data_IF_681451207689
#
_entry.id   IF_681451207689
#
_cell.length_a   1.000
_cell.length_b   1.000
_cell.length_c   1.000
_cell.angle_alpha   90.00
_cell.angle_beta   90.00
_cell.angle_gamma   90.00
#
_symmetry.space_group_name_H-M   'P 1'
#
loop_
_entity.id
_entity.type
_entity.pdbx_description
1 polymer ?
#
# COMPACT_ATOMS: atom_id res chain seq x y z
N UNK A 1 -64.21 -46.35 27.31
CA UNK A 1 -64.32 -45.05 26.65
C UNK A 1 -62.57 -45.01 27.18
N UNK A 2 -62.11 -44.54 25.86
CA UNK A 2 -60.54 -43.81 25.81
C UNK A 2 -60.25 -42.71 26.14
N UNK A 3 -60.10 -42.33 26.77
CA UNK A 3 -59.43 -40.64 26.31
C UNK A 3 -57.72 -40.60 26.09
N UNK A 4 -57.58 -40.83 24.92
CA UNK A 4 -55.77 -40.53 24.61
C UNK A 4 -55.56 -39.26 24.78
N UNK A 5 -54.91 -38.72 26.01
CA UNK A 5 -54.75 -37.47 26.19
C UNK A 5 -53.59 -37.26 25.26
N UNK A 6 -53.82 -36.61 23.99
CA UNK A 6 -52.12 -36.42 23.43
C UNK A 6 -51.47 -35.37 24.12
N UNK A 7 -50.76 -35.24 24.94
CA UNK A 7 -49.46 -34.22 25.42
C UNK A 7 -49.10 -33.99 23.65
N UNK A 8 -49.37 -32.84 23.15
CA UNK A 8 -48.42 -32.35 21.80
C UNK A 8 -47.60 -31.33 22.84
N UNK A 9 -46.36 -31.80 22.97
CA UNK A 9 -45.31 -31.28 23.16
C UNK A 9 -45.00 -30.50 22.61
N UNK A 10 -45.44 -28.99 22.16
CA UNK A 10 -44.60 -27.63 21.14
C UNK A 10 -43.99 -27.62 21.35
N UNK A 11 -42.81 -28.17 20.72
CA UNK A 11 -41.39 -28.23 20.43
C UNK A 11 -41.24 -26.69 20.14
N UNK A 12 -41.09 -25.72 20.18
CA UNK A 12 -40.77 -24.57 20.01
C UNK A 12 -39.39 -24.58 19.43
N UNK A 13 -39.07 -24.80 18.31
CA UNK A 13 -37.71 -24.88 17.29
C UNK A 13 -38.19 -23.10 17.91
N UNK A 14 -36.31 -22.80 18.50
CA UNK A 14 -36.15 -21.65 18.70
C UNK A 14 -35.53 -21.25 17.12
N UNK A 15 -36.26 -20.39 16.36
CA UNK A 15 -35.36 -20.15 15.14
C UNK A 15 -34.12 -19.31 15.42
N UNK A 16 -33.17 -20.31 15.37
CA UNK A 16 -31.76 -20.19 15.21
C UNK A 16 -31.52 -19.21 14.29
N UNK A 17 -31.65 -17.78 14.40
CA UNK A 17 -30.51 -16.50 14.09
C UNK A 17 -29.42 -16.68 13.41
N UNK A 18 -28.79 -17.30 12.62
CA UNK A 18 -27.34 -17.96 12.60
C UNK A 18 -26.70 -15.88 12.78
N UNK A 19 -25.10 -16.34 13.94
CA UNK A 19 -24.71 -15.69 13.85
C UNK A 19 -24.06 -15.08 12.54
N UNK A 20 -24.19 -13.70 11.70
CA UNK A 20 -23.90 -13.46 10.38
C UNK A 20 -22.45 -13.28 10.53
N UNK A 21 -21.79 -13.17 11.94
CA UNK A 21 -20.41 -12.93 12.03
C UNK A 21 -19.74 -14.53 11.51
N UNK A 22 -20.48 -15.39 12.17
CA UNK A 22 -20.32 -16.66 11.66
C UNK A 22 -20.65 -17.56 10.20
N UNK A 23 -21.75 -16.91 9.49
CA UNK A 23 -21.74 -17.15 8.53
C UNK A 23 -20.09 -16.71 7.37
N UNK A 24 -20.01 -15.13 7.77
CA UNK A 24 -19.28 -14.54 6.74
C UNK A 24 -17.96 -15.53 6.71
N UNK A 25 -17.33 -15.73 8.30
CA UNK A 25 -16.21 -16.46 8.27
C UNK A 25 -16.28 -17.96 7.96
N UNK A 26 -17.50 -18.73 7.91
CA UNK A 26 -17.29 -20.00 7.29
C UNK A 26 -16.90 -19.66 5.71
N UNK A 27 -17.48 -18.62 4.93
CA UNK A 27 -17.06 -18.23 3.63
C UNK A 27 -15.97 -17.90 3.24
N UNK A 28 -15.50 -17.16 4.20
CA UNK A 28 -14.03 -16.49 3.80
C UNK A 28 -13.04 -18.19 4.05
N UNK A 29 -13.31 -18.77 4.69
CA UNK A 29 -12.64 -20.01 5.38
C UNK A 29 -12.55 -20.99 4.05
N UNK A 30 -13.83 -21.04 3.61
CA UNK A 30 -14.03 -21.56 2.44
C UNK A 30 -13.68 -21.03 1.00
N UNK A 31 -12.78 -20.06 1.13
CA UNK A 31 -12.44 -19.18 0.36
C UNK A 31 -13.28 -18.46 -0.82
N UNK A 32 -14.87 -18.41 -0.45
CA UNK A 32 -15.92 -17.81 -0.96
C UNK A 32 -15.66 -16.16 -0.72
N UNK A 33 -14.57 -15.37 -1.27
CA UNK A 33 -14.22 -13.99 -0.51
C UNK A 33 -15.75 -12.79 -0.92
N UNK A 34 -16.08 -12.99 -2.02
CA UNK A 34 -16.99 -12.14 -2.67
C UNK A 34 -18.60 -12.09 -2.05
N UNK A 35 -19.01 -13.32 -1.36
CA UNK A 35 -20.00 -14.21 -0.43
C UNK A 35 -19.56 -13.23 0.80
N UNK A 36 -18.82 -13.76 1.38
CA UNK A 36 -18.32 -12.97 2.94
C UNK A 36 -18.35 -11.32 2.93
N UNK A 37 -18.20 -11.12 1.95
CA UNK A 37 -18.12 -9.50 2.00
C UNK A 37 -19.24 -9.33 1.96
N UNK A 38 -19.95 -9.64 0.76
CA UNK A 38 -21.68 -9.12 0.94
C UNK A 38 -22.39 -9.39 2.03
N UNK A 39 -21.98 -10.47 3.42
CA UNK A 39 -22.41 -10.86 4.37
C UNK A 39 -21.65 -9.65 5.53
N UNK A 40 -20.49 -9.47 5.45
CA UNK A 40 -20.13 -8.41 6.12
C UNK A 40 -20.52 -6.99 5.98
N UNK A 41 -20.77 -6.70 4.76
CA UNK A 41 -21.45 -4.97 4.24
C UNK A 41 -22.03 -4.61 5.30
N UNK A 42 -23.11 -5.58 6.03
CA UNK A 42 -24.57 -5.07 6.51
C UNK A 42 -23.93 -4.78 8.01
N UNK A 43 -22.85 -5.52 8.34
CA UNK A 43 -22.93 -5.18 9.30
C UNK A 43 -21.65 -4.27 10.18
N UNK A 44 -21.64 -3.50 9.17
CA UNK A 44 -20.95 -1.65 9.37
C UNK A 44 -21.69 -1.17 10.41
N UNK A 45 -22.99 -1.77 10.08
CA UNK A 45 -24.59 -0.24 10.77
C UNK A 45 -24.47 -1.11 12.17
N UNK A 46 -24.28 -2.37 12.57
CA UNK A 46 -24.01 -2.72 13.81
C UNK A 46 -22.91 -2.73 14.93
N UNK A 47 -23.33 -1.85 16.24
CA UNK A 47 -22.66 -1.51 16.70
C UNK A 47 -21.31 -2.58 17.29
N UNK A 48 -21.86 -4.04 17.35
CA UNK A 48 -21.51 -4.90 17.99
C UNK A 48 -20.70 -5.29 16.56
N UNK A 49 -20.37 -5.42 15.43
CA UNK A 49 -19.88 -6.24 14.88
C UNK A 49 -19.02 -4.86 14.20
N UNK A 50 -19.37 -3.34 13.69
CA UNK A 50 -18.70 -2.64 12.66
C UNK A 50 -17.47 -2.85 13.21
N UNK A 51 -16.81 -2.90 13.90
CA UNK A 51 -15.58 -2.66 14.10
C UNK A 51 -14.41 -3.73 13.55
N UNK A 52 -15.19 -5.17 13.59
CA UNK A 52 -14.13 -6.34 13.21
C UNK A 52 -15.07 -6.29 12.08
N UNK A 53 -15.98 -6.17 11.40
CA UNK A 53 -16.56 -6.06 9.88
C UNK A 53 -15.70 -5.13 8.81
N UNK A 54 -15.37 -4.00 9.67
CA UNK A 54 -14.92 -3.15 8.91
C UNK A 54 -13.40 -3.71 8.91
N UNK A 55 -12.89 -3.95 9.68
CA UNK A 55 -11.02 -4.53 9.48
C UNK A 55 -11.23 -5.76 8.22
N UNK A 56 -12.33 -6.61 8.91
CA UNK A 56 -12.17 -7.67 7.61
C UNK A 56 -12.19 -6.97 6.46
N UNK A 57 -13.74 -6.15 5.91
CA UNK A 57 -14.11 -5.13 4.76
C UNK A 57 -12.69 -4.89 4.25
N UNK A 58 -11.87 -4.42 5.24
CA UNK A 58 -10.67 -3.80 4.79
C UNK A 58 -9.49 -4.65 4.24
N UNK A 59 -9.31 -5.64 4.55
CA UNK A 59 -8.43 -6.78 4.64
C UNK A 59 -8.76 -7.47 3.06
N UNK A 60 -10.55 -7.84 3.08
CA UNK A 60 -10.20 -8.43 1.74
C UNK A 60 -11.11 -7.93 0.89
N UNK A 61 -11.89 -6.54 0.87
CA UNK A 61 -12.41 -5.34 0.08
C UNK A 61 -11.88 -4.20 -0.12
N UNK A 62 -10.88 -4.34 -0.05
CA UNK A 62 -9.24 -3.42 -0.22
C UNK A 62 -9.77 -1.32 0.92
N UNK A 63 -8.67 -0.79 0.74
CA UNK A 63 -8.85 0.01 1.91
C UNK A 63 -10.01 1.41 1.51
N UNK A 64 -11.01 1.06 1.14
CA UNK A 64 -12.15 2.51 1.40
C UNK A 64 -12.02 3.19 2.20
N UNK A 65 -12.76 3.99 1.97
CA UNK A 65 -11.97 5.65 3.34
C UNK A 65 -13.01 5.19 4.51
N UNK A 66 -14.48 4.58 3.86
CA UNK A 66 -15.49 3.93 4.83
C UNK A 66 -15.11 3.15 6.40
N UNK A 67 -14.28 2.52 5.67
CA UNK A 67 -13.91 1.41 6.45
C UNK A 67 -12.43 1.46 7.15
N UNK A 68 -11.51 2.50 7.00
CA UNK A 68 -10.61 2.69 7.58
C UNK A 68 -11.29 3.99 8.40
N UNK A 69 -12.28 5.05 8.40
CA UNK A 69 -12.66 6.21 9.58
C UNK A 69 -13.16 5.17 10.44
N UNK A 70 -13.86 4.12 10.09
CA UNK A 70 -14.65 3.34 11.27
C UNK A 70 -13.58 2.21 11.77
N UNK A 71 -12.38 1.68 11.29
CA UNK A 71 -11.71 1.20 11.98
C UNK A 71 -10.79 2.23 13.23
N UNK A 72 -10.81 3.56 12.58
CA UNK A 72 -10.01 4.63 13.57
C UNK A 72 -11.08 5.49 14.65
N UNK A 73 -11.86 5.10 14.51
CA UNK A 73 -13.12 5.53 15.78
C UNK A 73 -12.39 5.22 17.20
N UNK A 74 -12.72 6.17 17.42
CA UNK A 74 -12.67 5.69 19.31
C UNK A 74 -13.08 4.52 19.68
N UNK A 75 -14.11 4.26 19.55
CA UNK A 75 -14.87 2.84 19.78
C UNK A 75 -14.19 2.04 19.21
N UNK A 76 -13.20 1.71 17.81
CA UNK A 76 -12.64 0.77 17.76
C UNK A 76 -11.35 0.15 18.43
N UNK A 77 -10.68 2.07 18.97
CA UNK A 77 -9.67 1.97 19.22
C UNK A 77 -9.90 1.07 20.60
N UNK A 78 -10.82 1.34 21.22
CA UNK A 78 -11.15 0.44 22.60
C UNK A 78 -11.48 -0.70 22.15
N UNK A 79 -12.60 -1.07 21.26
CA UNK A 79 -12.81 -2.93 21.18
C UNK A 79 -12.00 -3.70 20.30
N UNK A 80 -11.29 -3.14 19.74
CA UNK A 80 -10.54 -3.79 18.52
C UNK A 80 -9.30 -3.12 18.46
N UNK A 81 -8.26 -2.82 19.71
CA UNK A 81 -7.07 -2.23 19.41
C UNK A 81 -5.80 -2.41 18.79
N UNK A 82 -5.63 -3.95 18.79
CA UNK A 82 -4.89 -4.90 17.52
C UNK A 82 -5.15 -4.26 15.98
N UNK A 83 -6.51 -4.26 15.98
CA UNK A 83 -6.90 -4.26 14.53
C UNK A 83 -6.56 -2.48 13.90
N UNK A 84 -7.08 -1.46 14.87
CA UNK A 84 -7.42 -0.34 14.88
C UNK A 84 -5.25 -0.02 14.58
N UNK A 85 -4.69 -0.38 15.60
CA UNK A 85 -3.22 -0.44 15.68
C UNK A 85 -2.72 -0.85 14.50
N UNK A 86 -2.86 -1.88 13.90
CA UNK A 86 -2.29 -2.82 12.79
C UNK A 86 -2.58 -1.76 11.04
N UNK A 87 -3.71 -1.26 10.96
CA UNK A 87 -4.44 -0.38 9.94
C UNK A 87 -3.37 0.89 10.20
N UNK A 88 -3.46 1.98 11.48
CA UNK A 88 -2.42 2.67 11.48
C UNK A 88 -1.51 2.73 11.14
N UNK A 89 -0.67 1.41 11.47
CA UNK A 89 0.73 1.36 11.16
C UNK A 89 1.05 0.81 9.53
N UNK A 90 0.11 0.43 9.14
CA UNK A 90 0.15 -0.03 7.93
C UNK A 90 -0.25 1.36 6.60
N UNK A 91 -1.03 1.90 6.99
CA UNK A 91 -1.27 3.34 6.27
C UNK A 91 -0.21 4.37 6.55
N UNK A 92 0.40 4.11 7.48
CA UNK A 92 1.87 5.29 8.09
C UNK A 92 2.95 4.93 7.07
N UNK A 93 2.98 3.13 7.09
CA UNK A 93 4.18 2.70 6.27
C UNK A 93 3.94 2.92 4.49
N UNK A 94 2.34 2.52 4.24
CA UNK A 94 2.17 3.12 2.85
C UNK A 94 2.28 4.72 2.58
N UNK A 95 2.19 5.25 3.40
CA UNK A 95 3.03 7.17 3.06
C UNK A 95 4.11 7.19 3.11
N UNK A 96 4.70 6.78 3.70
CA UNK A 96 5.93 6.66 3.93
C UNK A 96 7.16 6.16 2.29
N UNK A 97 6.47 4.97 2.17
CA UNK A 97 6.78 4.04 1.22
C UNK A 97 6.50 5.51 0.22
N UNK A 98 5.48 5.61 -0.48
CA UNK A 98 5.49 6.87 -1.07
C UNK A 98 6.52 8.20 -1.63
N UNK A 99 6.33 8.67 0.35
CA UNK A 99 7.81 9.38 0.11
C UNK A 99 9.22 8.91 -0.51
N UNK A 100 9.57 8.18 -0.20
CA UNK A 100 10.83 7.00 -0.44
C UNK A 100 10.95 7.18 -1.64
N UNK A 101 9.75 6.70 -2.92
CA UNK A 101 9.35 6.10 -4.41
C UNK A 101 9.92 7.68 -4.69
N UNK A 102 9.40 9.28 -4.77
CA UNK A 102 9.23 10.02 -4.83
C UNK A 102 10.51 11.05 -4.54
N UNK A 103 11.35 10.68 -3.90
CA UNK A 103 12.70 10.64 -3.15
C UNK A 103 13.64 10.00 -4.47
N UNK A 104 13.41 8.55 -4.23
CA UNK A 104 14.09 7.89 -5.33
C UNK A 104 14.24 8.44 -6.86
N UNK A 105 12.94 8.53 -7.34
CA UNK A 105 12.61 8.98 -8.59
C UNK A 105 13.41 10.61 -8.77
N UNK A 106 13.54 11.06 -8.23
CA UNK A 106 14.00 12.70 -7.78
C UNK A 106 16.03 12.74 -7.98
N UNK A 107 16.12 11.46 -7.10
CA UNK A 107 17.81 11.07 -7.15
C UNK A 107 17.90 9.82 -8.78
N UNK A 108 17.16 9.46 -8.94
CA UNK A 108 17.42 9.07 -10.13
C UNK A 108 17.32 10.04 -11.53
N UNK A 109 16.78 10.90 -11.45
CA UNK A 109 17.09 12.14 -12.46
C UNK A 109 18.26 12.68 -12.07
N UNK A 110 18.83 13.00 -11.19
CA UNK A 110 19.36 14.28 -10.88
C UNK A 110 21.15 12.92 -11.32
N UNK A 111 20.94 11.63 -11.31
CA UNK A 111 21.88 11.18 -11.52
C UNK A 111 22.25 11.05 -12.98
N UNK A 112 21.14 10.66 -13.45
CA UNK A 112 20.86 11.00 -15.19
C UNK A 112 21.68 12.33 -15.78
N UNK A 113 21.70 13.87 -15.10
CA UNK A 113 21.67 14.28 -15.53
C UNK A 113 23.09 15.03 -15.58
N UNK A 114 23.82 14.60 -14.11
CA UNK A 114 25.40 14.68 -13.61
C UNK A 114 25.71 13.44 -14.34
N UNK A 115 25.51 12.25 -15.60
CA UNK A 115 25.64 11.52 -16.01
C UNK A 115 26.34 12.30 -17.41
N UNK A 116 25.27 13.13 -17.61
CA UNK A 116 24.99 13.86 -19.30
C UNK A 116 26.36 14.99 -19.32
N UNK A 117 25.94 15.84 -17.96
CA UNK A 117 26.87 16.74 -17.76
C UNK A 117 28.76 16.04 -17.75
N UNK A 118 28.52 15.06 -17.14
CA UNK A 118 29.88 14.03 -16.89
C UNK A 118 30.66 14.04 -18.29
N UNK A 119 29.88 13.30 -19.60
CA UNK A 119 29.74 12.98 -21.05
C UNK A 119 30.11 14.08 -21.29
N UNK A 120 29.50 15.49 -21.45
CA UNK A 120 29.88 16.87 -22.27
C UNK A 120 31.54 17.25 -21.72
N UNK A 121 31.73 17.39 -20.65
CA UNK A 121 32.74 17.70 -19.91
C UNK A 121 33.91 17.12 -20.39
N UNK A 122 33.98 15.71 -20.57
CA UNK A 122 35.02 15.03 -21.35
C UNK A 122 35.38 15.45 -22.46
N UNK A 123 34.82 15.51 -23.48
CA UNK A 123 34.61 16.18 -24.85
C UNK A 123 35.26 17.01 -24.85
N UNK A 124 34.49 18.19 -24.13
CA UNK A 124 35.29 19.26 -23.76
C UNK A 124 36.76 19.68 -23.42
N UNK A 125 37.08 18.65 -22.22
CA UNK A 125 38.44 18.18 -22.01
C UNK A 125 39.34 17.78 -23.04
N UNK A 126 38.67 16.62 -24.03
CA UNK A 126 39.32 16.03 -24.37
C UNK A 126 40.03 17.12 -26.12
N UNK A 127 38.65 18.38 -26.45
CA UNK A 127 38.85 18.99 -27.02
C UNK A 127 39.82 20.44 -26.75
N UNK A 128 40.30 20.26 -25.85
CA UNK A 128 41.23 21.56 -25.59
C UNK A 128 42.70 20.49 -25.24
N UNK A 129 42.53 19.50 -24.59
CA UNK A 129 44.07 18.73 -25.03
C UNK A 129 44.20 18.93 -25.82
N UNK A 130 43.74 18.51 -27.21
CA UNK A 130 43.95 18.14 -28.59
C UNK A 130 44.49 20.18 -29.17
N UNK A 131 43.94 21.01 -28.78
CA UNK A 131 44.14 22.18 -29.21
C UNK A 131 44.99 22.70 -28.37
N UNK A 132 45.36 22.15 -26.81
CA UNK A 132 46.83 22.52 -26.62
C UNK A 132 47.97 21.64 -27.45
N UNK A 133 47.77 21.10 -27.47
CA UNK A 133 48.77 20.13 -28.09
C UNK A 133 49.21 20.68 -29.53
N UNK A 134 48.12 21.37 -30.50
CA UNK A 134 48.63 22.08 -31.76
C UNK A 134 49.03 23.64 -31.13
N UNK A 135 49.04 23.92 -30.31
CA UNK A 135 49.47 25.00 -29.89
C UNK A 135 50.87 25.21 -29.70
N UNK A 136 51.31 24.14 -28.91
CA UNK A 136 52.54 23.58 -28.66
C UNK A 136 53.13 23.39 -30.02
N UNK A 137 53.10 22.59 -30.65
CA UNK A 137 53.79 22.09 -32.02
C UNK A 137 54.22 23.16 -32.92
N UNK A 138 52.77 24.54 -33.09
CA UNK A 138 53.08 25.42 -33.69
C UNK A 138 54.45 26.68 -33.11
N UNK A 139 54.20 26.50 -31.69
CA UNK A 139 55.47 27.07 -30.99
C UNK A 139 56.93 26.39 -31.44
N UNK A 140 56.81 25.14 -31.18
CA UNK A 140 58.03 24.68 -31.54
C UNK A 140 58.56 24.74 -32.89
N UNK A 141 57.86 24.75 -33.74
CA UNK A 141 58.31 25.18 -35.30
C UNK A 141 58.43 26.49 -35.70
N UNK A 142 57.57 27.10 -34.59
CA UNK A 142 58.26 28.77 -34.66
C UNK A 142 59.69 29.35 -34.45
N UNK A 143 60.04 28.54 -32.99
CA UNK A 143 61.30 28.96 -32.52
C UNK A 143 62.56 27.97 -32.88
N UNK A 144 61.68 27.37 -33.97
CA UNK A 144 63.26 26.21 -34.59
C UNK A 144 63.13 27.34 -36.08
N UNK A 145 62.74 27.89 -36.55
CA UNK A 145 62.68 29.14 -37.30
C UNK A 145 63.12 30.03 -37.24
N UNK A 146 63.04 31.05 -35.65
CA UNK A 146 64.13 32.17 -35.05
C UNK A 146 65.70 31.62 -34.77
N UNK A 147 65.42 30.27 -34.91
CA UNK A 147 67.45 30.12 -34.32
C UNK A 147 67.88 29.54 -35.90
N UNK A 148 67.36 29.83 -36.96
CA UNK A 148 67.71 29.64 -38.37
C UNK A 148 67.86 30.62 -38.89
#
# INVERSE_FOLDING_TARGET
MTLVVGCTTGFQEKFHIPDPWKEATLLLRDGRVDEAISNLKPLLNDPDYACRAAFYLFAFDGAKDEYIRIIRSETCEYKTPGEAKLVKKLLTTEEKLLQLKSEYNKQQSSVSDLQKETQNLEKELSRLRFELQKMEEIRRETEKWRMQ
#
